data_IF_201252728482
#
_entry.id   IF_201252728482
#
_cell.length_a   1.000
_cell.length_b   1.000
_cell.length_c   1.000
_cell.angle_alpha   90.00
_cell.angle_beta   90.00
_cell.angle_gamma   90.00
#
_symmetry.space_group_name_H-M   'P 1'
#
loop_
_entity.id
_entity.type
_entity.pdbx_description
1 polymer ?
#
# COMPACT_ATOMS: atom_id res chain seq x y z
N UNK A 1 27.18 -12.26 -8.97
CA UNK A 1 26.39 -12.01 -7.99
C UNK A 1 25.56 -10.94 -7.38
N UNK A 2 26.28 -9.97 -6.85
CA UNK A 2 25.82 -8.52 -6.91
C UNK A 2 24.08 -7.93 -7.92
N UNK A 3 23.88 -8.43 -9.17
CA UNK A 3 23.23 -8.19 -9.87
C UNK A 3 22.03 -8.96 -9.50
N UNK A 4 21.71 -10.39 -8.86
CA UNK A 4 20.58 -11.22 -8.70
C UNK A 4 20.13 -10.22 -7.46
N UNK A 5 20.95 -9.38 -6.61
CA UNK A 5 20.64 -8.87 -5.65
C UNK A 5 19.98 -7.57 -5.78
N UNK A 6 20.59 -6.95 -6.52
CA UNK A 6 19.67 -5.86 -7.26
C UNK A 6 18.39 -6.39 -8.15
N UNK A 7 18.13 -7.30 -8.93
CA UNK A 7 17.04 -7.60 -9.40
C UNK A 7 15.83 -7.96 -8.18
N UNK A 8 16.29 -8.59 -6.95
CA UNK A 8 15.24 -9.06 -6.41
C UNK A 8 14.91 -8.07 -5.45
N UNK A 9 15.51 -7.05 -4.85
CA UNK A 9 15.28 -6.07 -4.57
C UNK A 9 14.72 -5.42 -5.78
N UNK A 10 14.93 -4.68 -6.92
CA UNK A 10 14.58 -4.12 -7.61
C UNK A 10 12.46 -4.65 -7.83
N UNK A 11 12.61 -5.98 -8.14
CA UNK A 11 10.92 -7.17 -8.13
C UNK A 11 10.32 -6.61 -6.66
N UNK A 12 10.96 -6.82 -5.50
CA UNK A 12 10.34 -6.41 -3.80
C UNK A 12 9.59 -4.84 -4.19
N UNK A 13 10.55 -4.15 -4.45
CA UNK A 13 10.19 -2.57 -5.22
C UNK A 13 8.70 -2.39 -5.97
N UNK A 14 8.63 -3.65 -7.07
CA UNK A 14 7.30 -3.43 -8.28
C UNK A 14 6.16 -3.88 -6.98
N UNK A 15 6.21 -5.47 -6.82
CA UNK A 15 5.64 -5.50 -5.37
C UNK A 15 5.00 -4.86 -4.72
N UNK A 16 5.81 -3.97 -3.61
CA UNK A 16 5.69 -3.21 -2.91
C UNK A 16 4.50 -1.85 -3.43
N UNK A 17 4.86 -1.54 -4.40
CA UNK A 17 4.36 -0.34 -5.63
C UNK A 17 2.59 -0.87 -5.70
N UNK A 18 2.66 -2.16 -6.06
CA UNK A 18 1.46 -2.69 -6.48
C UNK A 18 0.00 -2.81 -5.37
N UNK A 19 0.88 -2.92 -4.37
CA UNK A 19 0.50 -3.44 -2.73
C UNK A 19 0.32 -2.21 -2.24
N UNK A 20 0.92 -1.10 -2.75
CA UNK A 20 0.65 0.14 -1.71
C UNK A 20 -0.22 1.07 -3.05
N UNK A 21 -0.50 1.09 -4.30
CA UNK A 21 -1.20 1.53 -5.19
C UNK A 21 -2.80 0.88 -4.60
N UNK A 22 -3.03 -0.30 -4.54
CA UNK A 22 -4.15 -1.10 -3.98
C UNK A 22 -4.68 -0.57 -2.33
N UNK A 23 -3.59 -0.98 -1.98
CA UNK A 23 -3.53 -0.94 0.04
C UNK A 23 -4.49 0.92 0.21
N UNK A 24 -3.45 1.93 -0.11
CA UNK A 24 -3.57 3.28 0.34
C UNK A 24 -5.26 3.69 -0.10
N UNK A 25 -5.81 3.07 -1.63
CA UNK A 25 -7.23 3.94 -1.74
C UNK A 25 -7.86 3.40 -0.95
N UNK A 26 -7.40 1.79 -0.70
CA UNK A 26 -8.99 1.10 0.23
C UNK A 26 -9.00 1.49 1.61
N UNK A 27 -7.66 1.50 2.14
CA UNK A 27 -7.65 1.86 3.53
C UNK A 27 -8.32 3.25 3.68
N UNK A 28 -7.96 4.35 2.98
CA UNK A 28 -8.61 6.04 2.45
C UNK A 28 -9.88 5.91 2.95
N UNK A 29 -10.51 4.71 1.81
CA UNK A 29 -11.47 4.81 2.15
C UNK A 29 -12.25 4.33 2.92
N UNK A 30 -12.03 3.15 4.16
CA UNK A 30 -12.47 2.65 5.25
C UNK A 30 -11.83 3.48 6.35
N UNK A 31 -10.76 4.38 6.42
CA UNK A 31 -10.49 4.98 6.85
C UNK A 31 -11.38 6.54 7.34
N UNK A 32 -11.59 6.79 6.28
CA UNK A 32 -12.84 7.74 5.85
C UNK A 32 -14.20 7.67 6.16
N UNK A 33 -14.79 6.61 6.17
CA UNK A 33 -16.13 5.81 6.52
C UNK A 33 -16.12 6.22 7.97
N UNK A 34 -14.61 5.07 8.46
CA UNK A 34 -14.59 5.32 9.59
C UNK A 34 -15.08 6.70 10.32
N UNK A 35 -14.35 7.33 10.13
CA UNK A 35 -14.19 8.70 11.03
C UNK A 35 -15.44 9.70 10.68
N UNK A 36 -16.36 9.62 9.27
CA UNK A 36 -17.45 10.12 9.28
C UNK A 36 -18.48 9.28 9.92
N UNK A 37 -18.28 7.60 10.29
CA UNK A 37 -19.32 7.16 11.16
C UNK A 37 -18.92 8.06 12.95
N UNK A 38 -17.36 8.02 12.92
CA UNK A 38 -17.05 8.26 14.48
C UNK A 38 -18.00 9.62 14.80
N UNK A 39 -18.05 10.46 13.80
CA UNK A 39 -18.10 11.69 13.95
C UNK A 39 -20.01 12.53 13.58
N UNK A 40 -20.98 11.56 13.71
CA UNK A 40 -21.99 11.15 14.12
C UNK A 40 -22.44 10.68 15.24
N UNK A 41 -21.66 10.17 16.03
CA UNK A 41 -21.79 9.91 17.56
C UNK A 41 -21.30 11.10 18.02
#
# INVERSE_FOLDING_TARGET
MWKNIVSYLLDSIVFMQVFIAFFIPCSISRFFSWISTSKEE
#
